data_IF_614804779841
#
_entry.id   IF_614804779841
#
_cell.length_a   1.000
_cell.length_b   1.000
_cell.length_c   1.000
_cell.angle_alpha   90.00
_cell.angle_beta   90.00
_cell.angle_gamma   90.00
#
_symmetry.space_group_name_H-M   'P 1'
#
loop_
_entity.id
_entity.type
_entity.pdbx_description
1 polymer ?
#
# COMPACT_ATOMS: atom_id res chain seq x y z
N UNK A 1 -19.86 3.01 28.90
CA UNK A 1 -19.11 3.50 27.92
C UNK A 1 -17.61 3.57 27.74
N UNK A 2 -16.58 3.56 28.70
CA UNK A 2 -15.53 3.61 28.59
C UNK A 2 -14.79 1.85 27.80
N UNK A 3 -15.05 0.79 28.75
CA UNK A 3 -14.67 -0.60 27.94
C UNK A 3 -15.30 -1.00 27.13
N UNK A 4 -16.11 -0.26 26.00
CA UNK A 4 -16.47 -0.76 24.50
C UNK A 4 -15.12 0.06 23.71
N UNK A 5 -14.61 0.89 24.11
CA UNK A 5 -13.35 1.61 23.40
C UNK A 5 -12.50 1.00 23.76
N UNK A 6 -12.26 0.42 25.13
CA UNK A 6 -10.76 -0.48 25.20
C UNK A 6 -10.64 -1.24 24.55
N UNK A 7 -11.62 -2.19 24.47
CA UNK A 7 -11.65 -3.38 23.27
C UNK A 7 -11.61 -3.48 21.85
N UNK A 8 -12.20 -1.84 21.33
CA UNK A 8 -11.76 -1.79 20.18
C UNK A 8 -10.42 -1.56 19.41
N UNK A 9 -9.51 -0.78 20.46
CA UNK A 9 -7.88 -0.98 20.18
C UNK A 9 -6.88 -2.07 20.34
N UNK A 10 -7.74 -2.55 21.23
CA UNK A 10 -6.72 -4.10 21.46
C UNK A 10 -6.72 -5.29 20.03
N UNK A 11 -8.36 -5.02 19.67
CA UNK A 11 -8.47 -5.56 18.27
C UNK A 11 -7.72 -5.61 17.08
N UNK A 12 -7.44 -3.84 17.10
CA UNK A 12 -6.89 -3.26 16.08
C UNK A 12 -5.31 -3.52 15.83
N UNK A 13 -4.70 -3.57 17.25
CA UNK A 13 -3.37 -4.33 17.81
C UNK A 13 -2.82 -5.45 16.63
N UNK A 14 -4.07 -6.23 17.56
CA UNK A 14 -3.59 -7.41 17.32
C UNK A 14 -3.85 -7.46 15.76
N UNK A 15 -4.56 -7.14 14.77
CA UNK A 15 -4.61 -7.24 13.67
C UNK A 15 -2.91 -6.22 12.71
N UNK A 16 -2.73 -5.69 13.40
CA UNK A 16 -1.33 -5.50 12.88
C UNK A 16 0.37 -6.24 13.54
N UNK A 17 -0.29 -7.20 14.60
CA UNK A 17 0.84 -7.67 15.02
C UNK A 17 0.91 -8.88 13.72
N UNK A 18 -0.36 -9.22 13.48
CA UNK A 18 -0.93 -10.69 12.60
C UNK A 18 -0.37 -10.32 11.35
N UNK A 19 -0.73 -8.81 10.71
CA UNK A 19 0.20 -8.93 9.24
C UNK A 19 2.01 -8.58 9.41
N UNK A 20 2.40 -8.14 10.95
CA UNK A 20 4.27 -8.17 11.23
C UNK A 20 4.50 -9.85 10.87
N UNK A 21 3.83 -10.37 11.13
CA UNK A 21 4.49 -12.02 12.07
C UNK A 21 4.20 -12.88 10.70
N UNK A 22 3.31 -12.37 9.69
CA UNK A 22 2.76 -13.29 8.11
C UNK A 22 2.87 -12.12 7.07
N UNK A 23 4.00 -11.20 6.94
CA UNK A 23 4.16 -10.56 5.40
C UNK A 23 3.83 -11.40 4.48
N UNK A 24 3.86 -12.80 4.81
CA UNK A 24 3.44 -13.55 2.98
C UNK A 24 2.04 -13.77 2.51
N UNK A 25 1.24 -13.52 3.90
CA UNK A 25 -0.08 -13.23 3.42
C UNK A 25 -0.68 -11.73 2.49
N UNK A 26 -0.40 -11.93 1.52
CA UNK A 26 -0.95 -10.80 0.84
C UNK A 26 -2.28 -10.45 0.55
N UNK A 27 -2.88 -11.39 0.59
CA UNK A 27 -4.75 -11.06 0.59
C UNK A 27 -4.78 -10.61 2.26
N UNK A 28 -4.38 -10.22 3.11
CA UNK A 28 -4.45 -10.27 4.00
C UNK A 28 -4.72 -8.71 4.47
N UNK A 29 -2.85 -8.41 3.91
CA UNK A 29 -2.85 -7.18 3.71
C UNK A 29 -3.58 -5.90 3.22
N UNK A 30 -3.76 -6.64 1.83
CA UNK A 30 -4.89 -6.05 0.65
C UNK A 30 -6.16 -5.62 1.71
N UNK A 31 -6.77 -6.28 2.54
CA UNK A 31 -7.66 -6.37 3.02
C UNK A 31 -7.76 -5.48 4.17
N UNK A 32 -6.35 -5.37 4.68
CA UNK A 32 -6.53 -4.69 6.05
C UNK A 32 -5.72 -2.95 5.57
N UNK A 33 -5.11 -2.90 4.17
CA UNK A 33 -4.67 -1.84 3.68
C UNK A 33 -5.67 -0.98 3.40
N UNK A 34 -6.30 -1.69 2.78
CA UNK A 34 -7.88 -0.96 2.15
C UNK A 34 -8.57 -0.62 3.79
N UNK A 35 -8.90 -1.21 4.89
CA UNK A 35 -9.62 -1.37 6.03
C UNK A 35 -8.66 0.15 6.18
N UNK A 36 -7.39 0.05 6.42
CA UNK A 36 -6.61 0.98 7.21
C UNK A 36 -6.69 2.34 6.78
N UNK A 37 -7.21 2.94 5.26
CA UNK A 37 -7.48 3.80 4.41
C UNK A 37 -8.89 4.37 4.75
N UNK A 38 -9.92 3.67 5.21
CA UNK A 38 -11.25 4.15 6.13
C UNK A 38 -11.22 4.29 7.49
N UNK A 39 -9.65 4.51 7.96
CA UNK A 39 -9.40 4.74 9.73
C UNK A 39 -9.02 6.38 9.55
N UNK A 40 -10.22 7.08 10.50
CA UNK A 40 -9.85 8.40 10.97
C UNK A 40 -8.14 8.82 11.22
N UNK A 41 -6.99 8.16 10.24
CA UNK A 41 -5.15 8.59 10.39
C UNK A 41 -5.17 10.01 10.61
N UNK A 42 -5.79 10.49 10.89
CA UNK A 42 -5.55 12.50 11.55
C UNK A 42 -5.38 12.31 12.71
N UNK A 43 -6.49 11.18 13.49
CA UNK A 43 -6.38 11.00 15.09
C UNK A 43 -4.31 10.85 15.47
N UNK A 44 -4.06 11.37 16.00
CA UNK A 44 -2.58 11.17 16.35
C UNK A 44 -2.49 9.68 17.57
N UNK A 45 -2.97 9.86 18.42
CA UNK A 45 -3.50 8.93 19.55
C UNK A 45 -3.30 7.51 18.79
N UNK A 46 -4.65 7.23 17.82
CA UNK A 46 -4.52 5.99 17.23
C UNK A 46 -3.16 6.19 16.15
N UNK A 47 -2.91 6.63 15.37
CA UNK A 47 -1.87 6.95 14.64
C UNK A 47 -0.31 6.63 15.60
N UNK A 48 0.01 6.83 16.31
CA UNK A 48 1.40 6.39 17.34
C UNK A 48 0.81 4.99 17.60
N UNK A 49 -0.27 5.19 18.22
CA UNK A 49 -1.08 3.00 18.40
C UNK A 49 -0.35 2.24 17.18
N UNK A 50 -0.71 2.37 15.62
CA UNK A 50 -0.41 1.73 15.02
C UNK A 50 1.18 1.39 14.54
N UNK A 51 1.74 2.69 14.88
CA UNK A 51 2.93 2.89 14.13
C UNK A 51 4.22 1.91 15.51
N UNK A 52 3.56 1.83 16.86
CA UNK A 52 3.59 1.51 17.86
C UNK A 52 3.75 -0.17 17.74
N UNK A 53 2.53 -0.80 17.07
CA UNK A 53 2.28 -1.77 16.94
C UNK A 53 2.55 -2.61 15.27
N UNK A 54 4.06 -1.63 14.91
CA UNK A 54 4.46 -2.08 13.51
C UNK A 54 4.10 -1.91 12.60
N UNK A 55 3.06 -0.35 11.78
CA UNK A 55 2.59 -0.64 10.62
C UNK A 55 3.78 -0.35 9.91
N UNK A 56 4.94 0.54 10.03
CA UNK A 56 5.62 1.17 8.96
C UNK A 56 6.51 -0.43 8.49
N UNK A 57 6.44 -1.08 9.70
CA UNK A 57 6.92 -2.23 9.11
C UNK A 57 6.40 -3.41 8.05
N UNK A 58 5.61 -3.38 8.73
CA UNK A 58 4.33 -4.16 7.70
C UNK A 58 4.00 -3.54 6.28
N UNK A 59 4.35 -2.00 6.19
CA UNK A 59 4.00 -1.47 4.87
C UNK A 59 5.73 -2.08 4.54
N UNK A 60 6.99 -1.65 4.64
CA UNK A 60 7.93 -2.14 4.85
C UNK A 60 8.08 -3.46 4.05
N UNK A 61 8.08 -4.74 4.82
CA UNK A 61 8.02 -5.89 4.51
C UNK A 61 6.68 -6.30 3.27
N UNK A 62 5.88 -5.67 3.38
CA UNK A 62 5.14 -5.59 1.94
C UNK A 62 5.33 -5.78 0.76
N UNK A 63 6.33 -4.32 0.78
CA UNK A 63 6.93 -4.11 -0.37
C UNK A 63 8.39 -4.98 -0.83
N UNK A 64 9.43 -5.39 0.15
CA UNK A 64 10.21 -5.83 0.18
C UNK A 64 9.55 -7.43 -0.44
N UNK A 65 8.72 -8.02 0.46
CA UNK A 65 8.84 -9.71 -0.03
C UNK A 65 7.35 -9.59 -1.26
N UNK A 66 6.94 -8.69 -1.74
CA UNK A 66 5.57 -8.37 -2.90
C UNK A 66 6.15 -7.40 -3.79
N UNK A 67 7.02 -7.13 -3.69
CA UNK A 67 7.54 -6.10 -4.75
C UNK A 67 6.56 -6.26 -6.64
N UNK A 68 7.10 -7.51 -6.87
CA UNK A 68 6.00 -7.92 -8.11
C UNK A 68 4.68 -8.02 -7.70
N UNK A 69 4.04 -7.81 -6.86
CA UNK A 69 2.35 -7.81 -6.66
C UNK A 69 1.78 -6.58 -6.79
N UNK A 70 1.02 -6.47 -7.67
CA UNK A 70 0.65 -5.23 -8.52
C UNK A 70 0.06 -4.24 -7.61
N UNK A 71 -1.01 -5.24 -6.84
CA UNK A 71 -2.03 -4.98 -5.70
C UNK A 71 -1.20 -4.65 -4.69
N UNK A 72 -0.25 -5.27 -3.87
CA UNK A 72 -0.13 -5.05 -2.97
C UNK A 72 0.90 -4.18 -2.78
N UNK A 73 1.87 -3.53 -3.72
CA UNK A 73 2.61 -2.28 -3.81
C UNK A 73 1.83 -1.22 -4.40
N UNK A 74 0.69 -1.24 -4.93
CA UNK A 74 -0.32 0.09 -5.08
C UNK A 74 -0.90 0.26 -3.34
N UNK A 75 -1.30 -0.71 -3.27
CA UNK A 75 -1.71 -0.33 -1.64
C UNK A 75 -0.81 0.18 -0.71
N UNK A 76 0.63 -0.51 -0.98
CA UNK A 76 1.67 -0.27 0.24
C UNK A 76 1.98 1.52 -0.05
N UNK A 77 2.22 1.96 -1.34
CA UNK A 77 2.49 3.25 -1.90
C UNK A 77 1.69 3.99 -1.76
N UNK A 78 0.13 3.66 -1.45
CA UNK A 78 -1.06 4.92 -1.06
C UNK A 78 -1.14 4.98 0.53
N UNK A 79 -0.62 3.52 0.89
CA UNK A 79 -0.98 3.79 2.32
C UNK A 79 0.12 4.90 3.21
N UNK A 80 1.69 4.15 2.30
CA UNK A 80 2.94 5.56 2.54
C UNK A 80 2.88 7.11 2.12
N UNK A 81 1.86 7.17 1.03
CA UNK A 81 1.31 8.76 0.77
C UNK A 81 0.47 9.53 1.82
N UNK A 82 -0.52 8.35 2.27
CA UNK A 82 -1.35 9.03 2.95
C UNK A 82 -0.80 9.09 4.57
N UNK A 83 -0.20 8.48 4.93
CA UNK A 83 0.82 8.68 6.10
C UNK A 83 1.22 9.82 6.25
N UNK A 84 2.24 9.96 4.98
CA UNK A 84 3.47 11.37 4.91
C UNK A 84 2.40 12.56 4.93
N UNK A 85 1.20 12.32 4.27
CA UNK A 85 0.37 13.64 3.61
C UNK A 85 0.01 14.16 5.50
N UNK A 86 -0.59 13.27 6.09
CA UNK A 86 -1.59 13.44 7.68
C UNK A 86 -0.17 13.68 8.69
N UNK A 87 0.69 13.17 8.22
CA UNK A 87 2.16 12.58 9.55
C UNK A 87 3.05 13.30 8.82
N UNK A 88 3.75 14.44 8.42
CA UNK A 88 4.61 14.78 7.88
C UNK A 88 6.01 14.67 8.28
N UNK A 89 6.07 14.51 9.98
CA UNK A 89 7.48 14.22 10.86
C UNK A 89 7.57 12.86 10.36
N UNK A 90 6.78 11.76 10.09
CA UNK A 90 7.19 10.40 9.84
C UNK A 90 8.46 10.11 7.97
N UNK A 91 8.23 11.55 7.18
CA UNK A 91 8.85 10.94 5.67
C UNK A 91 10.38 10.55 5.83
N UNK A 92 10.95 11.39 7.08
CA UNK A 92 12.42 10.94 6.84
C UNK A 92 12.65 9.41 7.08
N UNK A 93 12.14 8.83 8.26
CA UNK A 93 11.93 7.30 8.66
C UNK A 93 11.85 6.77 7.64
N UNK A 94 10.31 6.66 7.00
CA UNK A 94 9.91 6.43 6.11
C UNK A 94 10.46 6.48 4.66
N UNK A 95 11.29 7.14 4.05
CA UNK A 95 12.20 7.40 2.92
C UNK A 95 13.32 6.38 3.27
N UNK A 96 13.61 6.50 3.96
CA UNK A 96 14.92 5.79 4.72
C UNK A 96 14.40 3.93 4.67
N UNK A 97 13.55 3.74 5.41
CA UNK A 97 13.27 2.36 5.25
C UNK A 97 12.33 1.54 4.02
N UNK A 98 12.05 2.76 3.51
CA UNK A 98 10.99 2.46 2.06
C UNK A 98 12.06 2.75 0.86
N UNK A 99 12.61 3.74 0.51
CA UNK A 99 12.98 3.89 -0.51
C UNK A 99 13.73 2.67 -1.50
N UNK A 100 14.42 1.95 -0.91
CA UNK A 100 14.62 0.56 -1.37
C UNK A 100 13.74 -0.27 -2.15
N UNK A 101 13.03 -0.41 -1.21
CA UNK A 101 11.39 -1.12 -1.58
C UNK A 101 10.81 -0.64 -2.71
N UNK A 102 10.10 0.64 -2.64
CA UNK A 102 9.80 1.59 -4.13
C UNK A 102 10.48 0.90 -4.98
N UNK A 103 11.62 1.80 -4.95
CA UNK A 103 12.89 0.94 -6.16
C UNK A 103 12.46 -0.13 -7.34
N UNK A 104 12.45 -0.98 -6.21
CA UNK A 104 12.11 -3.06 -6.67
C UNK A 104 10.59 -2.72 -7.10
N UNK A 105 9.49 -2.20 -6.45
CA UNK A 105 8.73 -1.80 -6.86
C UNK A 105 8.44 -1.31 -8.66
N UNK A 106 9.39 -0.07 -8.77
CA UNK A 106 9.82 0.37 -10.20
C UNK A 106 10.06 -0.59 -10.75
N UNK A 107 11.00 -1.52 -10.81
CA UNK A 107 11.82 -2.32 -11.44
C UNK A 107 11.31 -3.77 -11.66
N UNK A 108 10.44 -4.31 -11.18
CA UNK A 108 9.21 -5.13 -11.16
C UNK A 108 7.93 -4.73 -12.27
N UNK A 109 7.94 -3.53 -11.90
CA UNK A 109 6.48 -3.04 -12.72
C UNK A 109 7.06 -1.52 -13.96
N UNK A 110 7.94 -1.99 -15.01
CA UNK A 110 8.45 -0.85 -15.27
C UNK A 110 7.71 -0.05 -16.88
N UNK A 111 6.74 -1.20 -16.93
CA UNK A 111 5.48 -0.64 -18.13
C UNK A 111 4.27 -0.89 -17.58
N UNK A 112 4.01 -0.45 -15.89
CA UNK A 112 2.74 -0.65 -15.92
C UNK A 112 2.37 0.89 -15.05
N UNK A 113 1.49 2.06 -15.86
CA UNK A 113 1.63 3.52 -16.17
C UNK A 113 1.09 3.46 -14.44
N UNK A 114 0.17 2.28 -13.98
CA UNK A 114 -0.65 2.88 -12.93
C UNK A 114 -0.07 2.53 -11.55
N UNK A 115 0.75 1.44 -11.59
CA UNK A 115 1.65 0.93 -10.11
C UNK A 115 2.77 1.89 -10.06
N UNK A 116 3.32 2.63 -11.34
CA UNK A 116 4.68 3.77 -11.53
C UNK A 116 4.06 5.18 -10.79
N UNK A 117 2.48 5.28 -10.60
CA UNK A 117 1.44 6.58 -10.53
C UNK A 117 1.38 6.35 -8.94
N UNK A 118 1.47 4.91 -8.18
CA UNK A 118 1.00 5.08 -7.30
C UNK A 118 2.39 5.09 -6.01
N UNK A 119 3.23 5.18 -6.54
CA UNK A 119 4.83 4.62 -6.05
C UNK A 119 5.48 6.37 -5.98
N UNK A 120 5.16 6.94 -7.40
CA UNK A 120 5.72 7.89 -7.89
C UNK A 120 4.69 9.22 -6.75
N UNK A 121 3.72 9.04 -6.70
CA UNK A 121 2.72 9.91 -5.45
C UNK A 121 3.48 9.53 -4.38
N UNK A 122 3.72 8.69 -3.91
CA UNK A 122 4.09 8.52 -2.51
C UNK A 122 5.53 8.75 -2.31
N UNK A 123 6.23 8.77 -3.36
CA UNK A 123 7.89 9.52 -3.07
C UNK A 123 7.69 10.56 -3.46
N UNK A 124 6.77 11.61 -3.99
CA UNK A 124 6.55 13.22 -3.98
C UNK A 124 5.80 13.64 -2.74
N UNK A 125 5.13 12.51 -2.16
CA UNK A 125 4.50 12.73 -0.84
C UNK A 125 5.48 13.16 0.22
N UNK A 126 6.87 12.14 0.42
CA UNK A 126 7.93 12.06 0.99
C UNK A 126 8.77 13.56 1.06
N UNK A 127 8.97 13.57 -0.52
CA UNK A 127 9.76 14.40 -0.97
C UNK A 127 9.32 16.38 -0.33
N UNK A 128 8.13 16.11 -0.90
CA UNK A 128 7.36 17.49 -0.14
C UNK A 128 7.48 17.69 1.45
N UNK A 129 7.02 16.40 2.10
CA UNK A 129 7.03 16.42 3.54
C UNK A 129 8.34 16.98 3.93
N UNK A 130 9.51 16.34 3.34
CA UNK A 130 10.75 16.60 3.77
C UNK A 130 11.52 16.20 2.44
N UNK A 131 12.34 17.81 1.82
CA UNK A 131 13.00 17.99 0.83
C UNK A 131 14.10 16.99 0.89
N UNK A 132 15.09 17.07 1.97
CA UNK A 132 16.51 15.85 2.22
C UNK A 132 16.00 14.48 1.84
N UNK A 133 14.91 14.04 2.11
CA UNK A 133 14.22 12.56 1.85
C UNK A 133 14.76 11.91 0.26
N UNK A 134 14.56 13.22 -0.79
CA UNK A 134 15.31 13.37 -2.29
C UNK A 134 16.92 12.55 -2.41
N UNK A 135 17.36 12.95 -1.38
CA UNK A 135 18.73 12.93 -1.26
C UNK A 135 19.03 10.84 -1.17
N UNK A 136 18.31 10.50 -0.46
CA UNK A 136 18.12 8.76 -0.15
C UNK A 136 18.14 8.18 -1.33
N UNK A 137 16.37 8.55 -2.25
CA UNK A 137 16.39 8.13 -3.53
C UNK A 137 17.15 8.32 -4.53
N UNK A 138 17.99 9.60 -4.49
CA UNK A 138 19.16 9.53 -5.61
C UNK A 138 19.90 8.46 -4.92
N UNK A 139 20.82 8.28 -3.67
CA UNK A 139 22.04 7.78 -3.37
C UNK A 139 21.42 5.94 -3.71
N UNK A 140 20.51 5.19 -3.80
CA UNK A 140 19.99 4.20 -4.09
C UNK A 140 19.59 4.18 -5.74
N UNK A 141 20.03 5.17 -6.81
CA UNK A 141 20.20 4.97 -8.03
C UNK A 141 18.63 5.26 -8.85
N UNK A 142 17.56 5.95 -8.19
CA UNK A 142 16.20 6.24 -8.69
C UNK A 142 16.18 6.75 -10.16
N UNK A 143 17.33 8.01 -10.23
CA UNK A 143 17.49 9.15 -11.27
C UNK A 143 17.63 7.88 -12.24
N UNK A 144 18.52 6.70 -11.89
CA UNK A 144 19.13 5.54 -13.30
C UNK A 144 18.21 4.74 -13.62
N UNK A 145 17.04 4.55 -13.09
CA UNK A 145 16.40 3.25 -13.20
C UNK A 145 15.57 3.89 -13.90
N UNK A 146 14.98 4.94 -13.83
CA UNK A 146 13.91 6.26 -14.98
C UNK A 146 14.01 6.22 -16.12
N UNK A 147 15.86 6.69 -15.91
CA UNK A 147 16.55 6.53 -17.22
C UNK A 147 16.43 5.43 -18.07
N UNK A 148 16.58 4.37 -17.21
CA UNK A 148 16.58 2.72 -18.05
C UNK A 148 14.89 2.28 -18.48
N UNK A 149 14.26 2.81 -17.92
CA UNK A 149 12.33 2.55 -18.15
C UNK A 149 12.48 3.57 -19.97
N UNK A 150 12.79 4.94 -19.60
CA UNK A 150 12.64 5.97 -20.96
C UNK A 150 13.85 5.19 -22.41
N UNK A 151 14.42 4.70 -22.16
CA UNK A 151 15.59 4.23 -23.11
C UNK A 151 15.35 2.90 -24.10
N UNK A 152 13.93 2.08 -23.30
CA UNK A 152 13.46 0.60 -23.35
C UNK A 152 12.97 1.08 -24.27
N UNK A 153 12.77 -0.07 -25.42
CA UNK A 153 12.28 -0.32 -26.70
C UNK A 153 10.73 0.06 -26.72
N UNK A 154 10.31 -1.22 -25.67
CA UNK A 154 8.94 -1.38 -25.34
C UNK A 154 7.97 -0.92 -24.41
N UNK A 155 8.55 0.35 -24.22
CA UNK A 155 7.99 1.27 -23.13
C UNK A 155 6.70 2.05 -23.88
N UNK A 156 5.59 2.01 -22.98
CA UNK A 156 4.73 2.73 -23.61
C UNK A 156 4.55 4.35 -23.75
N UNK A 157 4.26 5.10 -24.50
CA UNK A 157 4.32 6.40 -24.15
C UNK A 157 3.63 7.24 -23.15
N UNK A 158 2.82 6.26 -22.68
CA UNK A 158 2.52 6.84 -21.24
C UNK A 158 3.16 6.74 -20.20
N UNK A 159 4.08 5.76 -20.07
CA UNK A 159 4.90 5.24 -19.29
C UNK A 159 5.96 5.85 -19.25
N UNK A 160 6.51 6.51 -20.57
CA UNK A 160 7.62 7.57 -21.01
C UNK A 160 7.01 8.94 -20.42
N UNK A 161 6.21 9.36 -20.36
CA UNK A 161 5.68 11.01 -19.89
C UNK A 161 5.42 10.94 -18.68
N UNK A 162 5.32 9.85 -18.16
CA UNK A 162 4.77 9.74 -16.34
C UNK A 162 6.46 9.86 -15.82
N UNK A 163 7.11 9.19 -16.31
CA UNK A 163 8.73 8.95 -16.32
C UNK A 163 9.21 10.39 -16.23
N UNK A 164 9.38 11.05 -17.75
CA UNK A 164 9.80 12.40 -17.50
C UNK A 164 9.40 13.51 -16.92
N UNK A 165 8.34 13.47 -16.79
CA UNK A 165 7.35 14.89 -15.75
C UNK A 165 7.73 14.38 -14.44
N UNK A 166 7.85 12.99 -13.64
CA UNK A 166 8.58 12.64 -12.72
C UNK A 166 9.98 13.28 -12.61
N UNK A 167 10.81 12.73 -13.58
CA UNK A 167 12.16 13.21 -13.58
C UNK A 167 12.50 14.94 -13.65
N UNK A 168 11.54 15.41 -14.19
CA UNK A 168 11.47 17.13 -14.71
C UNK A 168 10.99 17.38 -13.04
N UNK A 169 10.47 16.98 -12.48
CA UNK A 169 9.93 17.10 -11.04
C UNK A 169 10.99 17.16 -10.10
N UNK A 170 11.91 16.16 -10.20
CA UNK A 170 13.30 15.84 -9.98
C UNK A 170 13.93 16.77 -9.38
N UNK A 171 14.43 17.21 -11.00
CA UNK A 171 15.08 18.23 -11.39
C UNK A 171 15.05 19.90 -11.00
N UNK A 172 13.85 20.29 -11.18
CA UNK A 172 13.42 21.42 -10.64
C UNK A 172 13.27 21.62 -9.01
N UNK A 173 14.02 20.74 -8.64
CA UNK A 173 13.47 20.64 -6.67
C UNK A 173 12.05 20.90 -6.18
N UNK A 174 11.05 20.38 -7.45
CA UNK A 174 9.80 20.74 -7.04
C UNK A 174 8.68 20.17 -7.61
N UNK A 175 8.35 19.23 -7.04
CA UNK A 175 7.83 18.38 -7.37
C UNK A 175 6.06 18.60 -7.80
N UNK A 176 5.72 19.42 -7.89
CA UNK A 176 4.67 19.56 -8.17
C UNK A 176 3.06 18.77 -7.10
N UNK A 177 2.00 19.19 -7.55
CA UNK A 177 0.59 18.43 -6.99
C UNK A 177 0.67 17.81 -8.02
N UNK A 178 0.35 16.33 -8.16
CA UNK A 178 0.11 14.75 -9.30
C UNK A 178 -1.04 15.17 -9.56
N UNK A 179 -1.81 15.67 -8.74
CA UNK A 179 -3.56 15.99 -8.97
C UNK A 179 -3.62 16.74 -10.65
N UNK A 180 -3.01 17.98 -10.61
CA UNK A 180 -2.87 18.75 -11.80
C UNK A 180 -2.49 18.04 -13.37
N UNK A 181 -1.75 16.84 -12.82
CA UNK A 181 -1.46 16.04 -14.00
C UNK A 181 -1.89 14.64 -14.24
N UNK A 182 -2.66 14.47 -13.13
CA UNK A 182 -3.69 13.02 -13.42
C UNK A 182 -5.07 13.93 -14.49
N UNK A 183 -5.19 14.75 -13.79
CA UNK A 183 -6.12 16.50 -14.91
C UNK A 183 -5.43 16.33 -16.41
N UNK A 184 -4.39 16.63 -16.66
CA UNK A 184 -3.82 16.44 -18.04
C UNK A 184 -4.56 15.32 -18.43
N UNK A 185 -3.62 14.31 -18.05
CA UNK A 185 -3.44 12.91 -18.98
C UNK A 185 -4.88 12.34 -18.78
N UNK A 186 -6.35 12.25 -18.10
CA UNK A 186 -7.40 11.81 -18.13
C UNK A 186 -8.39 13.03 -19.00
N UNK A 187 -7.55 13.78 -20.00
CA UNK A 187 -8.20 14.46 -21.29
C UNK A 187 -7.95 13.31 -22.09
N UNK A 188 -6.80 12.69 -22.24
CA UNK A 188 -6.34 12.16 -23.54
C UNK A 188 -6.85 10.54 -23.64
N UNK A 189 -7.39 9.80 -22.88
CA UNK A 189 -7.51 8.58 -22.96
C UNK A 189 -8.84 8.34 -23.34
N UNK A 190 -9.32 8.82 -24.64
CA UNK A 190 -10.93 8.43 -24.93
C UNK A 190 -10.73 7.42 -25.99
N UNK A 191 -10.11 6.47 -26.12
CA UNK A 191 -10.18 5.52 -26.95
C UNK A 191 -10.37 4.18 -26.33
N UNK A 192 -11.65 3.89 -26.57
CA UNK A 192 -12.29 2.52 -25.98
C UNK A 192 -11.23 1.08 -26.53
N UNK A 193 -11.07 0.84 -25.52
CA UNK A 193 -10.33 -0.58 -25.29
C UNK A 193 -11.58 -1.63 -25.15
N UNK A 194 -12.53 -2.22 -25.86
CA UNK A 194 -12.84 -3.60 -25.65
C UNK A 194 -11.90 -5.13 -25.61
N UNK A 195 -11.87 -5.78 -24.26
CA UNK A 195 -10.44 -6.89 -24.53
C UNK A 195 -12.10 -8.12 -24.10
N UNK A 196 -11.34 -8.98 -25.54
CA UNK A 196 -11.99 -10.11 -25.64
C UNK A 196 -11.52 -11.15 -25.05
N UNK A 197 -12.01 -12.71 -24.42
CA UNK A 197 -12.06 -12.59 -23.40
C UNK A 197 -11.27 -14.21 -23.21
N UNK A 198 -10.32 -14.31 -22.36
CA UNK A 198 -9.43 -15.20 -22.03
C UNK A 198 -10.21 -16.17 -21.08
N UNK A 199 -10.38 -17.29 -21.39
CA UNK A 199 -11.05 -18.60 -20.35
C UNK A 199 -9.69 -19.54 -19.69
N UNK A 200 -9.67 -19.41 -18.28
CA UNK A 200 -8.66 -19.72 -17.61
C UNK A 200 -9.52 -21.09 -16.59
N UNK A 201 -8.86 -22.45 -16.94
CA UNK A 201 -8.90 -23.91 -16.76
C UNK A 201 -8.27 -24.06 -15.23
N UNK A 202 -9.21 -23.97 -14.01
CA UNK A 202 -8.37 -24.42 -12.19
C UNK A 202 -7.47 -25.70 -12.62
N UNK A 203 -6.49 -25.96 -11.94
CA UNK A 203 -6.09 -27.05 -11.69
C UNK A 203 -5.95 -27.47 -10.30
N UNK A 204 -6.46 -28.64 -9.89
CA UNK A 204 -6.15 -28.81 -8.81
C UNK A 204 -4.70 -29.86 -8.47
N UNK A 205 -3.96 -29.34 -7.39
CA UNK A 205 -2.89 -29.59 -7.13
C UNK A 205 -3.29 -30.41 -5.32
N UNK A 206 -2.92 -31.72 -5.18
CA UNK A 206 -3.03 -32.34 -4.01
C UNK A 206 -1.68 -32.23 -2.82
N UNK A 207 -2.21 -32.22 -1.76
CA UNK A 207 -1.24 -31.89 -0.21
C UNK A 207 -0.68 -33.65 -0.54
N UNK A 208 0.35 -33.98 0.65
CA UNK A 208 0.98 -34.93 1.23
C UNK A 208 1.97 -34.35 2.98
N UNK A 209 1.46 -34.73 4.10
CA UNK A 209 1.88 -34.21 4.93
C UNK A 209 3.18 -35.02 5.26
N UNK A 210 4.18 -35.32 6.71
CA UNK A 210 4.23 -34.09 7.77
C UNK A 210 5.25 -33.87 8.07
N UNK A 211 5.54 -32.89 8.89
CA UNK A 211 7.02 -32.63 10.10
C UNK A 211 6.37 -32.22 11.44
N UNK A 212 6.93 -32.35 12.64
CA UNK A 212 6.41 -32.24 14.04
C UNK A 212 6.75 -30.51 13.99
N UNK A 213 5.87 -30.21 15.11
CA UNK A 213 5.39 -28.95 15.77
C UNK A 213 6.27 -28.06 16.69
N UNK A 214 6.96 -26.91 17.16
CA UNK A 214 6.57 -26.58 18.33
C UNK A 214 5.14 -26.19 18.73
N UNK A 215 4.65 -26.02 19.63
CA UNK A 215 3.15 -25.63 20.03
C UNK A 215 2.59 -24.43 19.64
N UNK A 216 1.43 -24.69 18.73
CA UNK A 216 1.25 -24.24 17.83
C UNK A 216 0.05 -23.50 18.58
N UNK A 217 -0.12 -21.72 18.74
CA UNK A 217 -0.34 -20.74 18.48
C UNK A 217 -2.02 -20.71 17.66
N UNK A 218 -0.87 -20.73 16.18
CA UNK A 218 -1.49 -20.70 15.06
C UNK A 218 -2.79 -21.16 14.81
N UNK A 219 -3.53 -21.68 15.49
CA UNK A 219 -4.46 -22.62 14.95
C UNK A 219 -5.73 -21.74 15.97
N UNK A 220 -5.46 -21.17 16.93
CA UNK A 220 -6.56 -20.45 17.68
C UNK A 220 -6.52 -19.26 17.20
N UNK A 221 -5.67 -18.77 16.50
CA UNK A 221 -5.47 -17.52 15.70
C UNK A 221 -6.38 -17.52 14.50
N UNK A 222 -5.88 -18.59 13.88
CA UNK A 222 -6.31 -19.01 12.58
C UNK A 222 -8.16 -19.35 12.49
N UNK A 223 -8.44 -19.89 13.66
CA UNK A 223 -10.02 -19.90 14.13
C UNK A 223 -10.68 -18.68 14.17
N UNK A 224 -9.93 -17.49 14.80
CA UNK A 224 -10.63 -16.58 15.49
C UNK A 224 -10.23 -15.63 13.80
N UNK A 225 -9.73 -15.43 13.08
CA UNK A 225 -9.54 -14.99 11.67
C UNK A 225 -10.76 -15.17 10.67
N UNK A 226 -10.70 -17.00 10.31
CA UNK A 226 -11.59 -17.51 10.02
C UNK A 226 -12.95 -16.95 10.52
N UNK A 227 -13.31 -17.11 11.82
CA UNK A 227 -14.35 -16.16 12.62
C UNK A 227 -14.55 -14.76 11.61
N UNK A 228 -14.05 -13.88 11.86
CA UNK A 228 -13.80 -12.88 11.60
C UNK A 228 -13.69 -12.48 9.88
N UNK A 229 -13.81 -13.61 9.17
CA UNK A 229 -13.62 -13.49 7.73
C UNK A 229 -15.02 -13.88 7.76
N UNK A 230 -15.43 -14.97 7.97
CA UNK A 230 -16.94 -15.31 7.91
C UNK A 230 -18.08 -14.43 8.13
N UNK A 231 -17.47 -13.59 9.39
CA UNK A 231 -18.29 -12.48 9.56
C UNK A 231 -18.54 -11.35 9.12
N UNK A 232 -16.93 -11.06 8.29
CA UNK A 232 -17.22 -10.16 7.28
C UNK A 232 -17.96 -10.64 5.93
N UNK A 233 -18.28 -11.47 5.43
CA UNK A 233 -18.61 -12.07 4.58
C UNK A 233 -20.64 -12.31 4.49
N UNK A 234 -20.63 -12.06 5.87
CA UNK A 234 -22.19 -11.53 5.86
C UNK A 234 -22.07 -10.61 5.72
N UNK A 235 -22.89 -10.08 4.30
CA UNK A 235 -23.58 -8.44 3.95
C UNK A 235 -23.78 -7.75 5.19
N UNK A 236 -24.76 -8.59 6.57
CA UNK A 236 -25.60 -7.57 7.09
C UNK A 236 -24.60 -7.66 8.26
N UNK A 237 -24.12 -8.36 8.84
CA UNK A 237 -22.55 -7.81 9.44
C UNK A 237 -21.70 -7.01 9.20
N UNK A 238 -21.43 -7.18 8.05
CA UNK A 238 -20.21 -5.95 7.20
C UNK A 238 -20.98 -4.62 6.80
N UNK A 239 -22.39 -4.43 6.49
CA UNK A 239 -23.17 -3.35 6.34
C UNK A 239 -23.25 -2.52 7.92
N UNK A 240 -23.56 -3.52 8.23
CA UNK A 240 -23.57 -3.00 10.48
C UNK A 240 -22.69 -2.50 10.77
N UNK A 241 -21.20 -3.08 10.39
CA UNK A 241 -19.75 -2.28 10.87
C UNK A 241 -19.46 -1.40 10.02
N UNK A 242 -20.01 -1.05 9.10
CA UNK A 242 -19.66 0.00 8.07
C UNK A 242 -20.64 0.96 8.79
N UNK A 243 -22.03 1.25 8.88
CA UNK A 243 -23.13 1.89 9.74
C UNK A 243 -22.49 2.47 10.51
N UNK A 244 -22.13 1.55 11.25
CA UNK A 244 -21.97 1.72 12.88
C UNK A 244 -20.78 2.38 13.09
N UNK A 245 -19.58 2.32 11.73
CA UNK A 245 -18.61 3.14 11.31
C UNK A 245 -18.52 4.52 10.81
N UNK A 246 -19.86 4.28 10.06
CA UNK A 246 -20.24 6.02 9.90
C UNK A 246 -20.62 6.86 10.84
N UNK A 247 -21.94 6.13 11.46
CA UNK A 247 -22.40 6.88 12.92
C UNK A 247 -21.81 7.95 13.22
N UNK A 248 -20.29 7.49 13.50
CA UNK A 248 -19.30 8.15 14.31
C UNK A 248 -18.93 9.54 13.38
N UNK A 249 -19.32 9.44 11.97
CA UNK A 249 -18.65 10.43 10.92
C UNK A 249 -19.73 11.88 10.88
N UNK A 250 -20.63 11.50 11.32
CA UNK A 250 -22.22 12.35 11.61
C UNK A 250 -22.17 13.39 12.67
N UNK A 251 -22.08 13.45 13.61
CA UNK A 251 -21.74 13.94 15.09
C UNK A 251 -20.35 14.31 15.34
N UNK A 252 -19.71 14.87 15.26
CA UNK A 252 -18.56 15.86 15.37
C UNK A 252 -18.54 17.16 14.35
#
# INVERSE_FOLDING_TARGET
QKKKNCMRGEKKKLLLLLLFANPEYDVLFRKYAGLISYMPLSNKDLMKQLVDAGLLKAITGTLLAKHDDREAVIAASNMLRDLVTLHPHLSQQLARENAQALLQGIQAHPNDPDVLKHIFGAVKALANAEPSTMEDFRKIGLEDELNKIIKQDNTSVEVQQLVQEFLDGLLRDNLGNLEDLMTSLSGITAMEYQPDGVNIQEREVKEDEPQDEPQDQTEGIMAELAKLATLLDDSQFASKYVQEGLKFIVYD
#
